data_IF_453586254144
#
_entry.id   IF_453586254144
#
_cell.length_a   1.000
_cell.length_b   1.000
_cell.length_c   1.000
_cell.angle_alpha   90.00
_cell.angle_beta   90.00
_cell.angle_gamma   90.00
#
_symmetry.space_group_name_H-M   'P 1'
#
loop_
_entity.id
_entity.type
_entity.pdbx_description
1 polymer ?
#
# COMPACT_ATOMS: atom_id res chain seq x y z
N UNK A 1 19.79 4.59 3.82
CA UNK A 1 18.29 4.28 3.68
C UNK A 1 17.72 4.32 4.87
N UNK A 2 16.74 4.96 4.65
CA UNK A 2 15.98 5.23 5.76
C UNK A 2 14.48 4.24 5.70
N UNK A 3 14.51 3.94 6.61
CA UNK A 3 13.87 3.04 7.04
C UNK A 3 12.84 3.17 7.76
N UNK A 4 12.78 4.46 8.39
CA UNK A 4 12.03 4.86 9.60
C UNK A 4 10.69 4.98 8.98
N UNK A 5 9.87 4.91 9.97
CA UNK A 5 8.54 5.47 9.37
C UNK A 5 8.12 6.55 9.66
N UNK A 6 7.66 7.82 9.39
CA UNK A 6 7.37 9.28 9.71
C UNK A 6 6.28 8.94 10.95
N UNK A 7 6.86 9.90 11.65
CA UNK A 7 5.83 10.11 13.18
C UNK A 7 4.71 11.20 12.24
N UNK A 8 3.84 10.49 12.78
CA UNK A 8 2.45 11.55 13.27
C UNK A 8 2.28 11.82 14.58
N UNK A 9 2.17 13.37 13.74
CA UNK A 9 1.75 14.16 14.64
C UNK A 9 0.82 15.29 14.15
N UNK A 10 -0.31 15.33 15.52
CA UNK A 10 -1.40 15.98 15.36
C UNK A 10 -0.82 17.50 16.13
N UNK A 11 -1.84 18.35 14.83
CA UNK A 11 -2.49 19.90 15.07
C UNK A 11 -3.30 20.40 14.99
N UNK A 12 -3.81 21.43 15.94
CA UNK A 12 -5.09 21.67 15.30
C UNK A 12 -5.25 22.99 14.34
N UNK A 13 -6.21 22.97 13.70
CA UNK A 13 -6.31 23.44 12.55
C UNK A 13 -6.00 25.40 12.47
N UNK A 14 -5.85 25.58 13.93
CA UNK A 14 -5.59 27.22 14.83
C UNK A 14 -4.21 27.30 14.68
N UNK A 15 -3.40 26.03 15.49
CA UNK A 15 -2.10 26.26 15.00
C UNK A 15 -1.48 26.06 13.50
N UNK A 16 -2.20 25.07 12.67
CA UNK A 16 -1.54 25.48 11.24
C UNK A 16 -1.39 26.53 10.60
N UNK A 17 -2.87 27.53 10.89
CA UNK A 17 -2.99 28.21 10.34
C UNK A 17 -2.01 29.66 10.92
N UNK A 18 -2.14 29.45 11.71
CA UNK A 18 -0.86 30.60 12.40
C UNK A 18 0.75 30.07 11.76
N UNK A 19 0.75 28.87 11.44
CA UNK A 19 2.48 28.44 11.35
C UNK A 19 2.03 27.62 10.17
N UNK A 20 1.47 28.46 9.13
CA UNK A 20 1.36 27.50 7.58
C UNK A 20 2.71 27.32 7.26
N UNK A 21 3.45 28.33 6.99
CA UNK A 21 4.90 28.29 6.26
C UNK A 21 5.80 27.08 7.41
N UNK A 22 5.74 27.03 7.87
CA UNK A 22 6.54 25.79 8.87
C UNK A 22 6.08 24.80 8.74
N UNK A 23 4.52 24.48 8.87
CA UNK A 23 3.58 23.28 9.18
C UNK A 23 4.48 22.84 7.51
N UNK A 24 3.94 23.62 6.62
CA UNK A 24 4.61 22.81 5.21
C UNK A 24 5.74 22.32 5.00
N UNK A 25 6.60 23.11 5.71
CA UNK A 25 8.09 22.61 5.51
C UNK A 25 8.09 21.58 6.04
N UNK A 26 7.70 21.22 7.29
CA UNK A 26 7.95 19.69 7.98
C UNK A 26 7.37 18.88 7.27
N UNK A 27 6.14 19.06 6.82
CA UNK A 27 5.28 18.03 5.78
C UNK A 27 6.39 17.69 4.74
N UNK A 28 6.40 18.48 4.10
CA UNK A 28 7.59 18.32 3.12
C UNK A 28 9.10 17.99 2.91
N UNK A 29 9.83 18.01 4.50
CA UNK A 29 10.34 17.17 4.68
C UNK A 29 10.63 15.60 4.86
N UNK A 30 9.49 15.14 5.21
CA UNK A 30 9.33 13.63 4.82
C UNK A 30 9.06 13.06 6.20
N UNK A 31 9.84 13.80 7.39
CA UNK A 31 9.92 13.09 8.31
C UNK A 31 8.61 12.80 9.37
N UNK A 32 7.63 13.64 8.79
CA UNK A 32 6.69 13.74 9.44
C UNK A 32 4.96 13.90 8.66
N UNK A 33 4.09 13.05 9.57
CA UNK A 33 2.49 13.07 8.35
C UNK A 33 2.23 13.95 9.65
N UNK A 34 1.34 15.15 9.34
CA UNK A 34 0.44 15.99 10.04
C UNK A 34 -0.61 15.79 10.01
N UNK A 35 -0.97 15.48 11.15
CA UNK A 35 -2.82 15.36 11.14
C UNK A 35 -3.37 16.38 11.55
N UNK A 36 -4.26 17.30 10.89
CA UNK A 36 -5.17 18.26 10.91
C UNK A 36 -6.49 17.90 11.73
N UNK A 37 -6.59 18.47 13.51
CA UNK A 37 -7.53 18.53 14.04
C UNK A 37 -9.05 19.68 13.89
N UNK A 38 -9.82 19.66 13.62
CA UNK A 38 -10.77 20.68 14.12
C UNK A 38 -11.64 20.11 14.26
N UNK A 39 -12.12 20.96 15.97
CA UNK A 39 -13.26 20.48 16.79
C UNK A 39 -12.90 19.24 17.53
N UNK A 40 -11.77 18.72 17.38
CA UNK A 40 -11.27 17.53 18.19
C UNK A 40 -11.39 16.42 17.31
N UNK A 41 -11.74 16.59 16.04
CA UNK A 41 -11.79 15.75 15.07
C UNK A 41 -11.04 15.75 13.58
N UNK A 42 -10.13 14.51 13.41
CA UNK A 42 -9.26 14.34 12.20
C UNK A 42 -9.68 14.43 11.14
N UNK A 43 -9.49 15.68 10.24
CA UNK A 43 -9.79 16.00 8.86
C UNK A 43 -9.12 15.99 7.88
N UNK A 44 -8.07 16.50 7.93
CA UNK A 44 -6.94 16.28 6.70
C UNK A 44 -5.33 16.03 7.53
N UNK A 45 -5.00 15.17 6.51
CA UNK A 45 -3.54 14.88 6.67
C UNK A 45 -2.10 15.82 5.66
N UNK A 46 -1.88 16.12 6.47
CA UNK A 46 -0.08 16.70 5.27
C UNK A 46 0.55 15.89 5.07
N UNK A 47 1.28 15.84 4.22
CA UNK A 47 2.40 15.08 3.95
C UNK A 47 3.12 15.29 2.43
N UNK A 48 4.60 14.38 2.46
CA UNK A 48 5.06 14.97 1.21
C UNK A 48 4.75 14.72 -0.05
N UNK A 49 4.93 15.24 -1.11
CA UNK A 49 4.36 15.04 -2.56
C UNK A 49 4.85 13.43 -2.51
N UNK A 50 5.96 13.14 -2.36
CA UNK A 50 7.38 12.07 -2.22
C UNK A 50 6.67 10.85 -1.99
N UNK A 51 6.01 11.11 -0.26
CA UNK A 51 5.53 9.57 0.45
C UNK A 51 4.09 9.98 -0.49
N UNK A 52 3.08 10.84 -0.86
CA UNK A 52 2.01 10.35 -1.22
C UNK A 52 1.59 9.53 -2.65
N UNK A 53 2.57 10.19 -3.89
CA UNK A 53 3.42 8.92 -4.81
C UNK A 53 3.76 7.86 -4.30
N UNK A 54 4.29 7.76 -3.32
CA UNK A 54 5.06 6.00 -2.80
C UNK A 54 3.55 5.53 -2.54
N UNK A 55 2.42 5.79 -1.52
CA UNK A 55 1.79 5.35 -1.00
C UNK A 55 0.50 5.01 -2.31
N UNK A 56 0.55 6.10 -3.07
CA UNK A 56 -0.31 5.51 -4.07
C UNK A 56 0.27 4.66 -5.13
N UNK A 57 1.28 4.70 -5.25
CA UNK A 57 2.04 3.25 -5.93
C UNK A 57 1.89 2.18 -5.66
N UNK A 58 1.91 1.96 -3.67
CA UNK A 58 1.50 0.93 -3.16
C UNK A 58 0.32 0.36 -3.44
N UNK A 59 0.07 1.39 -3.35
CA UNK A 59 -1.62 0.94 -3.29
C UNK A 59 -2.61 0.44 -5.00
N UNK A 60 -1.80 1.19 -5.87
CA UNK A 60 -1.39 -0.11 -7.26
C UNK A 60 -1.13 -0.93 -7.68
N UNK A 61 -0.17 -0.99 -6.80
CA UNK A 61 0.71 -2.23 -6.77
C UNK A 61 -0.11 -3.70 -6.00
N UNK A 62 -0.54 -3.16 -4.84
CA UNK A 62 -1.66 -4.18 -4.38
C UNK A 62 -2.84 -5.03 -5.15
N UNK A 63 -3.26 -3.29 -5.83
CA UNK A 63 -5.03 -3.93 -6.67
C UNK A 63 -4.44 -5.12 -8.11
N UNK A 64 -2.99 -4.58 -7.95
CA UNK A 64 -2.76 -5.38 -9.67
C UNK A 64 -2.26 -7.03 -8.98
N UNK A 65 -2.14 -7.08 -7.93
CA UNK A 65 -1.60 -8.27 -7.26
C UNK A 65 -3.43 -9.21 -6.64
N UNK A 66 -3.97 -8.41 -6.39
CA UNK A 66 -5.30 -8.98 -5.68
C UNK A 66 -5.82 -8.85 -7.33
N UNK A 67 -5.73 -8.40 -8.38
CA UNK A 67 -6.35 -8.95 -9.63
C UNK A 67 -5.68 -10.20 -10.49
N UNK A 68 -4.51 -10.00 -9.99
CA UNK A 68 -4.10 -11.63 -10.70
C UNK A 68 -4.34 -12.96 -9.69
N UNK A 69 -4.28 -12.64 -8.69
CA UNK A 69 -4.48 -13.56 -8.25
C UNK A 69 -5.86 -14.11 -7.96
N UNK A 70 -7.15 -13.03 -8.05
CA UNK A 70 -8.45 -13.84 -8.44
C UNK A 70 -8.48 -14.22 -9.79
N UNK A 71 -7.76 -13.60 -10.93
CA UNK A 71 -7.66 -14.42 -11.89
C UNK A 71 -7.65 -15.79 -12.30
N UNK A 72 -6.44 -16.46 -11.33
CA UNK A 72 -5.46 -17.05 -11.34
C UNK A 72 -6.43 -18.19 -10.47
N UNK A 73 -7.53 -18.14 -9.37
CA UNK A 73 -8.31 -18.56 -8.72
C UNK A 73 -9.32 -18.79 -9.47
N UNK A 74 -9.81 -18.42 -10.32
CA UNK A 74 -10.76 -18.86 -11.22
C UNK A 74 -10.47 -19.72 -12.06
N UNK A 75 -9.10 -19.46 -12.60
CA UNK A 75 -8.58 -20.49 -13.83
C UNK A 75 -8.54 -21.72 -12.35
N UNK A 76 -8.18 -21.86 -12.04
CA UNK A 76 -8.05 -23.25 -10.66
C UNK A 76 -9.27 -23.74 -10.49
N UNK A 77 -10.47 -22.90 -10.27
CA UNK A 77 -11.62 -23.16 -10.43
C UNK A 77 -12.68 -23.78 -11.12
N UNK A 78 -11.71 -23.19 -12.51
CA UNK A 78 -12.28 -24.02 -13.64
C UNK A 78 -11.76 -25.52 -14.28
N UNK A 79 -10.46 -25.36 -14.17
CA UNK A 79 -9.82 -26.92 -14.02
C UNK A 79 -10.49 -27.96 -13.50
N UNK A 80 -10.68 -27.77 -12.15
CA UNK A 80 -11.32 -28.29 -11.14
C UNK A 80 -12.88 -29.06 -11.68
N UNK A 81 -13.43 -28.17 -12.41
CA UNK A 81 -14.27 -28.35 -12.92
C UNK A 81 -14.43 -29.45 -14.21
N UNK A 82 -13.54 -29.10 -15.00
CA UNK A 82 -13.41 -29.57 -16.35
C UNK A 82 -12.69 -30.72 -16.21
N UNK A 83 -11.62 -30.86 -15.50
CA UNK A 83 -10.40 -31.90 -15.41
C UNK A 83 -10.53 -32.61 -14.51
N UNK A 84 -11.51 -32.62 -13.10
CA UNK A 84 -11.61 -33.39 -12.33
C UNK A 84 -10.03 -33.18 -11.38
N UNK A 85 -9.37 -32.06 -11.58
CA UNK A 85 -7.95 -32.25 -10.26
C UNK A 85 -8.48 -32.48 -8.83
N UNK A 86 -7.52 -33.69 -8.53
CA UNK A 86 -6.96 -33.82 -7.08
C UNK A 86 -6.68 -32.30 -6.01
N UNK A 87 -6.97 -32.61 -4.73
CA UNK A 87 -6.60 -31.51 -4.03
C UNK A 87 -5.22 -31.20 -3.86
N UNK A 88 -4.37 -32.25 -4.12
CA UNK A 88 -2.92 -31.86 -4.01
C UNK A 88 -2.65 -31.37 -5.41
N UNK A 89 -3.39 -31.33 -6.77
CA UNK A 89 -3.07 -30.62 -8.09
C UNK A 89 -3.63 -29.26 -7.74
N UNK A 90 -4.33 -29.25 -7.09
CA UNK A 90 -4.96 -27.60 -6.79
C UNK A 90 -4.22 -26.72 -6.06
N UNK A 91 -3.80 -28.01 -4.72
CA UNK A 91 -2.59 -27.00 -3.76
C UNK A 91 -1.50 -26.54 -4.32
N UNK A 92 -1.06 -27.52 -5.33
CA UNK A 92 0.01 -27.02 -6.22
C UNK A 92 -0.16 -26.00 -7.03
N UNK A 93 -0.55 -26.06 -8.04
CA UNK A 93 -1.05 -24.67 -8.51
C UNK A 93 -1.57 -23.69 -7.44
N UNK A 94 -1.96 -23.52 -6.90
CA UNK A 94 -2.32 -22.57 -5.87
C UNK A 94 -0.82 -21.83 -5.15
N UNK A 95 0.36 -22.88 -5.08
CA UNK A 95 1.21 -22.49 -4.53
C UNK A 95 2.67 -22.00 -5.36
N UNK A 96 2.54 -22.26 -6.67
CA UNK A 96 2.71 -22.08 -7.89
C UNK A 96 2.34 -20.40 -8.33
N UNK A 97 0.80 -19.94 -8.13
CA UNK A 97 0.47 -19.06 -8.52
C UNK A 97 1.14 -18.02 -6.86
N UNK A 98 1.32 -18.11 -6.03
CA UNK A 98 1.51 -17.32 -4.94
C UNK A 98 2.80 -17.18 -5.00
N UNK A 99 3.56 -18.01 -5.79
CA UNK A 99 5.13 -17.55 -6.08
C UNK A 99 5.25 -16.59 -7.33
N UNK A 100 4.94 -16.94 -7.75
CA UNK A 100 4.55 -15.78 -9.08
C UNK A 100 4.20 -14.52 -8.69
N UNK A 101 3.31 -14.15 -8.28
CA UNK A 101 2.86 -13.00 -7.52
C UNK A 101 3.66 -12.46 -6.66
N UNK A 102 4.59 -13.21 -5.93
CA UNK A 102 5.49 -12.63 -5.07
C UNK A 102 6.89 -12.10 -5.49
N UNK A 103 7.30 -13.16 -6.76
CA UNK A 103 8.44 -12.58 -7.69
C UNK A 103 7.82 -11.70 -8.44
N UNK A 104 6.68 -11.41 -8.86
CA UNK A 104 6.70 -10.05 -9.45
C UNK A 104 6.54 -9.01 -8.66
N UNK A 105 6.68 -9.21 -7.28
CA UNK A 105 6.38 -7.76 -6.84
C UNK A 105 7.43 -7.49 -5.80
N UNK A 106 8.10 -8.35 -5.41
CA UNK A 106 9.33 -8.64 -4.72
C UNK A 106 10.70 -8.92 -5.31
N UNK A 107 11.21 -9.62 -6.39
CA UNK A 107 11.71 -9.56 -7.30
C UNK A 107 13.24 -9.09 -8.06
N UNK A 108 11.83 -8.20 -8.36
CA UNK A 108 12.67 -7.25 -9.09
C UNK A 108 13.42 -6.09 -7.96
N UNK A 109 12.78 -6.54 -6.89
CA UNK A 109 13.60 -5.12 -6.09
C UNK A 109 14.79 -5.96 -4.98
N UNK A 110 15.22 -6.60 -5.26
CA UNK A 110 16.74 -7.43 -5.07
C UNK A 110 17.79 -6.61 -6.25
N UNK A 111 18.69 -6.17 -5.27
CA UNK A 111 19.59 -5.16 -6.48
C UNK A 111 20.47 -6.77 -6.86
#
# INVERSE_FOLDING_TARGET
>A
MLTEKPERVTLRSTDVQRNFRDVVNRAGAGHEHIIVERDGLPVIVMLSVAEYQLLMREREQRAERLKKFEAAARRIGQAIERQGLSEEEVMAQLEETKQEVYDEHYGSSNP
#
